data_IF_655917831329
#
_entry.id   IF_655917831329
#
_cell.length_a   1.000
_cell.length_b   1.000
_cell.length_c   1.000
_cell.angle_alpha   90.00
_cell.angle_beta   90.00
_cell.angle_gamma   90.00
#
_symmetry.space_group_name_H-M   'P 1'
#
loop_
_entity.id
_entity.type
_entity.pdbx_description
1 polymer ?
#
# COMPACT_ATOMS: atom_id res chain seq x y z
N UNK A 1 17.04 -25.70 -13.59
CA UNK A 1 15.75 -26.53 -13.86
C UNK A 1 14.55 -26.16 -13.22
N UNK A 2 13.66 -26.36 -13.98
CA UNK A 2 12.26 -26.35 -13.96
C UNK A 2 11.35 -27.12 -12.50
N UNK A 3 12.10 -27.61 -11.98
CA UNK A 3 11.74 -28.47 -10.85
C UNK A 3 11.63 -27.69 -9.68
N UNK A 4 12.03 -26.39 -8.95
CA UNK A 4 12.08 -25.66 -7.41
C UNK A 4 11.36 -24.89 -7.49
N UNK A 5 9.86 -24.64 -8.16
CA UNK A 5 9.31 -23.82 -8.66
C UNK A 5 7.98 -24.30 -7.91
N UNK A 6 7.92 -25.37 -7.58
CA UNK A 6 6.80 -25.95 -6.97
C UNK A 6 6.27 -26.28 -5.25
N UNK A 7 7.00 -25.63 -4.31
CA UNK A 7 6.85 -25.51 -3.21
C UNK A 7 6.16 -24.35 -2.92
N UNK A 8 4.93 -24.67 -2.22
CA UNK A 8 4.08 -23.10 -1.65
C UNK A 8 3.07 -22.39 -2.53
N UNK A 9 2.18 -23.39 -3.29
CA UNK A 9 1.63 -23.03 -4.51
C UNK A 9 1.08 -21.36 -5.16
N UNK A 10 2.64 -20.75 -5.25
CA UNK A 10 2.87 -19.20 -6.18
C UNK A 10 4.00 -19.88 -7.10
N UNK A 11 3.35 -19.87 -8.23
CA UNK A 11 3.75 -19.15 -9.43
C UNK A 11 4.66 -17.80 -9.25
N UNK A 12 6.25 -17.92 -9.30
CA UNK A 12 6.18 -16.96 -9.10
C UNK A 12 6.82 -16.68 -10.83
N UNK A 13 6.08 -15.61 -11.01
CA UNK A 13 6.21 -14.91 -12.76
C UNK A 13 8.02 -13.94 -12.32
N UNK A 14 8.23 -13.90 -13.52
CA UNK A 14 9.52 -13.46 -13.78
C UNK A 14 9.85 -11.87 -12.99
N UNK A 15 8.49 -11.53 -12.48
CA UNK A 15 8.71 -9.86 -12.15
C UNK A 15 9.01 -8.61 -13.18
N UNK A 16 9.02 -7.44 -13.65
CA UNK A 16 8.99 -6.67 -14.03
C UNK A 16 9.99 -5.50 -13.79
N UNK A 17 10.40 -4.66 -14.13
CA UNK A 17 11.16 -3.63 -13.75
C UNK A 17 10.69 -2.46 -14.08
N UNK A 18 10.12 -1.40 -13.46
CA UNK A 18 9.89 -0.30 -13.61
C UNK A 18 10.64 0.92 -14.46
N UNK A 19 10.17 1.42 -15.44
CA UNK A 19 10.99 2.51 -16.18
C UNK A 19 11.38 3.72 -14.97
N UNK A 20 12.62 4.12 -15.41
CA UNK A 20 13.15 4.75 -14.45
C UNK A 20 12.46 6.67 -14.37
N UNK A 21 11.42 6.81 -15.39
CA UNK A 21 10.85 8.10 -15.30
C UNK A 21 8.90 7.45 -14.40
N UNK A 22 8.99 6.36 -13.80
CA UNK A 22 7.96 6.19 -12.98
C UNK A 22 8.16 6.54 -11.56
N UNK A 23 7.85 7.56 -10.79
CA UNK A 23 8.58 7.88 -9.21
C UNK A 23 7.14 7.07 -9.16
N UNK A 24 7.62 6.26 -7.87
CA UNK A 24 6.56 6.14 -6.65
C UNK A 24 6.85 6.51 -5.37
N UNK A 25 5.95 6.87 -4.23
CA UNK A 25 5.82 7.54 -3.22
C UNK A 25 5.18 6.64 -2.37
N UNK A 26 5.39 6.35 -0.96
CA UNK A 26 4.65 5.57 -0.29
C UNK A 26 5.06 6.35 1.31
N UNK A 27 3.56 7.01 1.41
CA UNK A 27 3.52 7.98 2.56
C UNK A 27 2.75 7.30 3.94
N UNK A 28 2.91 7.55 4.90
CA UNK A 28 2.25 6.60 6.63
C UNK A 28 1.65 8.64 7.15
N UNK A 29 0.60 8.83 7.55
CA UNK A 29 0.68 9.82 8.31
C UNK A 29 -0.61 9.09 10.07
N UNK A 30 0.41 9.65 11.08
CA UNK A 30 -0.63 8.66 12.33
C UNK A 30 -1.65 9.80 12.09
N UNK A 31 -3.15 9.21 13.10
CA UNK A 31 -4.12 9.86 13.18
C UNK A 31 -3.78 10.34 14.46
N UNK A 32 -4.37 11.90 14.49
CA UNK A 32 -4.36 12.45 16.42
C UNK A 32 -5.17 11.61 17.26
N UNK A 33 -5.97 10.87 17.12
CA UNK A 33 -7.04 9.98 18.00
C UNK A 33 -6.44 9.03 18.20
N UNK A 34 -5.97 8.14 17.65
CA UNK A 34 -5.22 7.11 18.19
C UNK A 34 -3.96 6.78 17.65
N UNK A 35 -2.65 6.24 18.44
CA UNK A 35 -1.45 5.82 18.40
C UNK A 35 -1.46 4.55 17.07
N UNK A 36 -2.18 3.56 16.61
CA UNK A 36 -2.67 3.11 15.96
C UNK A 36 -2.86 3.08 14.79
N UNK A 37 -3.60 4.53 14.58
CA UNK A 37 -4.42 4.45 13.37
C UNK A 37 -3.90 5.76 12.53
N UNK A 38 -4.10 5.89 11.34
CA UNK A 38 -3.60 6.83 10.46
C UNK A 38 -4.50 6.76 8.83
N UNK A 39 -3.76 7.49 8.22
CA UNK A 39 -3.77 7.55 6.90
C UNK A 39 -2.32 6.42 5.74
N UNK A 40 -2.97 6.46 4.66
CA UNK A 40 -1.71 5.94 3.51
C UNK A 40 -1.96 6.54 2.02
N UNK A 41 -0.81 6.68 1.42
CA UNK A 41 -0.92 7.63 0.61
C UNK A 41 0.24 6.78 -0.44
N UNK A 42 -0.40 6.11 -1.36
CA UNK A 42 0.41 5.64 -2.49
C UNK A 42 0.21 6.48 -3.77
N UNK A 43 1.40 7.07 -4.41
CA UNK A 43 1.20 8.05 -5.18
C UNK A 43 2.50 7.82 -6.32
N UNK A 44 1.87 7.59 -7.67
CA UNK A 44 2.66 7.17 -8.62
C UNK A 44 2.62 8.46 -9.69
N UNK A 45 4.00 9.15 -9.79
CA UNK A 45 3.94 10.09 -10.59
C UNK A 45 4.83 9.03 -11.92
N UNK A 46 4.10 9.89 -13.10
CA UNK A 46 4.39 9.03 -14.25
C UNK A 46 4.08 10.10 -15.78
N UNK A 47 5.67 11.02 -15.53
CA UNK A 47 5.93 12.18 -16.52
C UNK A 47 4.67 13.29 -15.89
N UNK A 48 3.89 14.24 -16.45
CA UNK A 48 3.48 15.64 -15.91
C UNK A 48 2.00 14.49 -15.28
N UNK A 49 1.42 13.15 -15.05
CA UNK A 49 0.45 12.69 -14.81
C UNK A 49 0.63 12.16 -13.16
N UNK A 50 -0.58 12.94 -12.63
CA UNK A 50 0.39 12.19 -11.37
C UNK A 50 -1.05 11.07 -10.67
N UNK A 51 -0.72 10.32 -10.05
CA UNK A 51 -2.39 9.38 -9.58
C UNK A 51 -2.04 9.15 -8.33
N UNK A 52 -2.73 9.43 -7.39
CA UNK A 52 -2.78 9.48 -5.88
C UNK A 52 -3.85 8.40 -5.50
N UNK A 53 -3.58 7.03 -4.19
CA UNK A 53 -4.55 6.81 -3.58
C UNK A 53 -4.39 6.95 -2.33
N UNK A 54 -5.65 7.34 -1.76
CA UNK A 54 -5.52 7.46 0.16
C UNK A 54 -6.54 6.50 0.82
N UNK A 55 -6.62 6.35 2.12
CA UNK A 55 -7.37 6.08 2.99
C UNK A 55 -6.85 5.41 4.05
N UNK A 56 -7.68 4.35 5.23
CA UNK A 56 -7.42 4.43 6.56
C UNK A 56 -6.14 3.39 6.93
N UNK A 57 -5.56 3.66 7.57
CA UNK A 57 -4.36 2.72 8.42
C UNK A 57 -5.39 2.17 9.65
N UNK A 58 -4.61 1.25 9.67
CA UNK A 58 -4.80 0.11 11.31
C UNK A 58 -3.48 -0.45 11.95
N UNK A 59 -2.44 -0.36 12.50
CA UNK A 59 -1.49 -0.89 13.17
C UNK A 59 -1.83 -1.97 13.96
N UNK A 60 -1.26 -2.87 13.81
CA UNK A 60 -1.42 -4.11 15.11
C UNK A 60 0.04 -4.33 15.58
N UNK A 61 0.59 -3.97 16.89
CA UNK A 61 2.00 -4.12 17.19
C UNK A 61 2.15 -5.40 17.36
N UNK A 62 1.29 -6.26 18.09
CA UNK A 62 1.67 -7.70 18.67
C UNK A 62 2.51 -8.15 17.02
N UNK A 63 1.84 -8.00 15.94
CA UNK A 63 2.15 -8.92 15.01
C UNK A 63 3.15 -7.77 13.78
N UNK A 64 3.43 -6.90 13.81
CA UNK A 64 3.96 -6.08 13.34
C UNK A 64 3.01 -5.88 12.05
N UNK A 65 1.79 -5.91 12.55
CA UNK A 65 0.76 -5.90 10.69
C UNK A 65 0.37 -4.35 10.30
N UNK A 66 0.71 -3.69 9.25
CA UNK A 66 -0.14 -2.41 9.07
C UNK A 66 -1.46 -3.16 8.18
N UNK A 67 -2.69 -2.90 8.71
CA UNK A 67 -3.94 -2.83 7.41
C UNK A 67 -4.38 -1.57 7.00
N UNK A 68 -4.24 -1.57 5.75
CA UNK A 68 -5.07 -0.58 4.91
C UNK A 68 -6.04 -0.36 3.98
N UNK A 69 -7.23 0.33 3.56
CA UNK A 69 -7.74 0.45 2.53
C UNK A 69 -7.27 1.51 1.89
N UNK A 70 -7.42 1.30 0.31
CA UNK A 70 -7.36 2.60 -0.55
C UNK A 70 -9.13 3.06 -1.15
N UNK A 71 -9.41 4.05 -0.37
CA UNK A 71 -10.60 4.21 -0.33
C UNK A 71 -10.99 5.46 -0.70
N UNK A 72 -9.61 6.56 -1.38
CA UNK A 72 -9.80 7.60 -2.04
C UNK A 72 -9.21 7.96 -3.40
N UNK A 73 -9.53 8.18 -4.57
CA UNK A 73 -8.11 8.27 -5.61
C UNK A 73 -8.47 9.96 -5.66
N UNK A 74 -7.07 10.84 -6.48
CA UNK A 74 -6.76 11.83 -6.75
C UNK A 74 -5.95 11.35 -7.77
N UNK A 75 -6.70 12.11 -9.50
CA UNK A 75 -5.67 12.28 -10.64
C UNK A 75 -5.43 14.07 -10.55
N UNK A 76 -4.16 14.05 -11.05
CA UNK A 76 -3.64 15.27 -11.64
C UNK A 76 -3.26 15.43 -12.72
N UNK A 77 -3.13 16.63 -13.54
CA UNK A 77 -1.84 16.26 -14.60
C UNK A 77 -1.36 18.22 -14.59
N UNK A 78 0.13 17.77 -14.92
CA UNK A 78 1.05 18.78 -14.62
C UNK A 78 0.50 19.51 -13.52
N UNK A 79 0.21 19.62 -12.59
CA UNK A 79 -0.03 19.66 -10.66
C UNK A 79 -1.85 20.26 -10.84
N UNK A 80 -2.26 20.51 -12.31
CA UNK A 80 -4.09 20.43 -12.00
C UNK A 80 -4.69 19.36 -11.93
N UNK A 81 -5.16 19.40 -10.72
CA UNK A 81 -6.59 18.19 -10.10
C UNK A 81 -7.43 17.87 -11.25
N UNK A 82 -7.49 17.12 -11.95
CA UNK A 82 -8.74 16.47 -12.80
C UNK A 82 -9.83 16.09 -12.07
N UNK A 83 -9.84 14.94 -11.67
CA UNK A 83 -10.11 14.53 -10.09
C UNK A 83 -9.97 14.13 -8.80
N UNK A 84 -10.66 14.12 -8.23
CA UNK A 84 -10.59 13.99 -6.34
C UNK A 84 -12.05 13.28 -6.01
N UNK A 85 -11.68 12.41 -5.51
CA UNK A 85 -13.32 11.43 -4.93
C UNK A 85 -12.69 10.07 -4.22
N UNK A 86 -13.95 9.31 -3.67
CA UNK A 86 -14.07 7.71 -3.41
C UNK A 86 -13.73 6.99 -4.67
N UNK A 87 -13.11 6.62 -4.81
CA UNK A 87 -13.33 4.97 -5.70
C UNK A 87 -14.74 4.32 -5.40
N UNK A 88 -15.15 3.71 -6.30
CA UNK A 88 -16.64 2.96 -6.25
C UNK A 88 -16.44 2.09 -4.84
N UNK A 89 -17.72 2.65 -3.85
CA UNK A 89 -17.54 1.96 -3.09
C UNK A 89 -16.39 2.05 -1.66
N UNK A 90 -15.70 2.99 -1.98
CA UNK A 90 -14.91 3.35 -1.14
C UNK A 90 -15.28 4.35 0.11
N UNK A 91 -16.39 5.03 0.14
CA UNK A 91 -16.87 5.73 1.26
C UNK A 91 -17.58 4.73 2.16
N UNK A 92 -17.85 3.59 1.52
CA UNK A 92 -18.86 2.59 2.96
C UNK A 92 -17.13 1.87 3.16
N UNK A 93 -16.57 1.14 1.98
CA UNK A 93 -15.57 0.58 3.01
C UNK A 93 -14.72 1.30 4.28
N UNK A 94 -14.40 2.58 4.24
CA UNK A 94 -13.48 3.28 4.59
C UNK A 94 -14.41 3.69 6.25
N UNK A 95 -15.39 4.11 6.18
CA UNK A 95 -16.30 3.79 7.16
C UNK A 95 -16.60 2.56 8.20
N UNK A 96 -15.99 1.61 7.87
CA UNK A 96 -16.28 0.21 8.14
C UNK A 96 -14.53 -0.24 8.91
N UNK A 97 -14.23 0.13 8.05
CA UNK A 97 -12.36 -0.07 7.95
C UNK A 97 -12.50 -0.65 9.16
N UNK A 98 -12.17 0.33 10.68
CA UNK A 98 -11.81 -0.26 12.02
C UNK A 98 -12.62 -1.19 12.49
N UNK A 99 -13.85 -1.61 12.12
CA UNK A 99 -14.65 -2.58 12.73
C UNK A 99 -14.55 -3.86 11.50
N UNK A 100 -13.84 -3.91 10.84
CA UNK A 100 -13.52 -5.20 9.86
C UNK A 100 -12.28 -5.96 10.33
N UNK A 101 -12.65 -7.55 10.48
CA UNK A 101 -11.46 -8.04 10.98
C UNK A 101 -10.18 -8.05 9.85
N UNK A 102 -9.19 -8.23 10.27
CA UNK A 102 -8.01 -8.40 9.66
C UNK A 102 -7.81 -9.03 8.48
N UNK A 103 -8.62 -10.57 8.18
CA UNK A 103 -8.50 -11.45 7.88
C UNK A 103 -9.25 -10.63 6.59
N UNK A 104 -10.51 -10.30 6.54
CA UNK A 104 -10.72 -9.33 5.17
C UNK A 104 -9.85 -8.35 4.66
N UNK A 105 -8.76 -7.41 5.10
CA UNK A 105 -8.18 -6.18 4.86
C UNK A 105 -7.18 -6.64 4.16
N UNK A 106 -6.96 -5.57 3.28
CA UNK A 106 -5.52 -5.87 3.12
C UNK A 106 -4.08 -5.42 4.14
N UNK A 107 -3.22 -5.82 3.87
CA UNK A 107 -2.35 -5.44 5.20
C UNK A 107 -0.94 -5.86 4.31
N UNK A 108 0.61 -5.19 5.24
CA UNK A 108 2.28 -5.76 5.35
C UNK A 108 1.97 -6.19 6.19
N UNK A 109 2.93 -7.35 6.85
CA UNK A 109 3.67 -7.70 8.03
C UNK A 109 5.11 -6.69 7.84
N UNK A 110 5.43 -6.16 8.38
CA UNK A 110 6.79 -5.94 8.35
C UNK A 110 7.89 -7.07 9.37
N UNK A 111 8.78 -7.12 8.70
CA UNK A 111 10.12 -7.50 8.65
C UNK A 111 11.02 -6.48 9.01
N UNK A 112 11.40 -5.54 8.53
CA UNK A 112 12.53 -4.92 8.78
C UNK A 112 12.04 -3.35 8.62
N UNK A 113 12.51 -2.21 9.80
CA UNK A 113 12.19 -0.80 9.25
C UNK A 113 13.50 -0.50 9.78
N UNK A 114 14.55 0.40 9.15
CA UNK A 114 15.58 1.28 9.81
C UNK A 114 15.94 2.31 8.35
N UNK A 115 16.60 3.50 9.16
CA UNK A 115 16.83 4.24 8.40
C UNK A 115 16.85 4.15 6.84
N UNK A 116 17.92 3.28 6.34
CA UNK A 116 17.92 3.17 5.58
C UNK A 116 16.99 2.10 4.13
N UNK A 117 16.71 1.36 4.87
CA UNK A 117 15.63 -0.08 4.35
C UNK A 117 14.45 -0.21 5.17
N UNK A 118 13.51 -0.74 4.50
CA UNK A 118 11.78 -0.95 5.15
C UNK A 118 11.79 -2.31 4.21
N UNK A 119 11.54 -3.62 5.01
CA UNK A 119 11.07 -5.09 4.07
C UNK A 119 9.58 -5.34 4.92
N UNK A 120 8.84 -5.74 4.03
CA UNK A 120 7.51 -6.35 4.32
C UNK A 120 6.88 -7.45 3.06
N UNK A 121 6.42 -7.89 3.96
CA UNK A 121 5.06 -9.39 3.36
C UNK A 121 4.08 -8.88 3.34
N UNK A 122 2.78 -8.84 2.29
CA UNK A 122 1.72 -8.45 1.67
C UNK A 122 1.02 -9.69 1.55
N UNK A 123 -0.09 -9.67 2.04
CA UNK A 123 -1.10 -10.56 2.73
C UNK A 123 -1.30 -11.82 0.99
N UNK A 124 -0.50 -11.69 0.15
CA UNK A 124 -0.58 -12.95 -1.01
C UNK A 124 0.69 -13.21 -1.17
N UNK A 125 1.47 -12.97 -0.03
CA UNK A 125 2.63 -13.47 0.42
C UNK A 125 3.87 -13.06 -0.31
N UNK A 126 3.35 -11.98 -1.95
CA UNK A 126 4.61 -10.84 -2.13
C UNK A 126 5.19 -9.90 -1.01
N UNK A 127 6.97 -10.19 -1.76
CA UNK A 127 7.83 -9.37 -1.12
C UNK A 127 8.14 -7.66 -1.61
N UNK A 128 7.71 -6.62 -0.63
CA UNK A 128 7.83 -5.09 -0.63
C UNK A 128 9.07 -5.23 0.11
N UNK A 129 10.48 -4.06 -0.70
CA UNK A 129 11.62 -3.99 -0.42
C UNK A 129 12.22 -2.59 -0.87
N UNK A 130 12.38 -1.54 0.03
CA UNK A 130 12.48 -0.27 -0.15
C UNK A 130 13.97 -0.34 0.66
N UNK A 131 14.85 0.12 -0.36
CA UNK A 131 15.97 0.96 -0.14
C UNK A 131 16.27 1.82 -0.88
N UNK A 132 17.57 2.90 0.33
CA UNK A 132 18.00 3.89 -0.46
C UNK A 132 19.16 4.26 -0.87
#
# INVERSE_FOLDING_TARGET
TKRSRQRAGVILGSGRFLPKWIKIYLSYSPSESSQDQGTVQNAVQLGPLQIVLTGPTKFYPKTNILAFDFSQIRISLSGLTLYQGYIKGGQDRETRFYEQPLKEQAFFTYFLVENRCIAARGRGGGLAIWSK
#
